data_IF_976430277345
#
_entry.id   IF_976430277345
#
_cell.length_a   1.000
_cell.length_b   1.000
_cell.length_c   1.000
_cell.angle_alpha   90.00
_cell.angle_beta   90.00
_cell.angle_gamma   90.00
#
_symmetry.space_group_name_H-M   'P 1'
#
loop_
_entity.id
_entity.type
_entity.pdbx_description
1 polymer ?
#
# COMPACT_ATOMS: atom_id res chain seq x y z
N UNK A 1 9.21 -4.70 6.81
CA UNK A 1 7.96 -5.61 5.99
C UNK A 1 7.50 -4.81 4.93
N UNK A 2 7.21 -6.13 3.74
CA UNK A 2 6.35 -4.88 2.83
C UNK A 2 5.32 -5.14 3.15
N UNK A 3 4.92 -5.89 3.54
CA UNK A 3 3.27 -5.99 3.68
C UNK A 3 2.55 -7.56 4.57
N UNK A 4 1.55 -7.49 4.57
CA UNK A 4 0.56 -8.43 5.96
C UNK A 4 1.52 -9.96 6.02
N UNK A 5 1.69 -10.10 4.89
CA UNK A 5 2.72 -11.60 4.64
C UNK A 5 3.36 -12.14 5.48
N UNK A 6 4.63 -10.70 4.95
CA UNK A 6 5.68 -10.26 5.44
C UNK A 6 5.85 -10.37 7.16
N UNK A 7 4.82 -9.66 7.51
CA UNK A 7 4.24 -9.19 9.01
C UNK A 7 3.91 -10.17 9.88
N UNK A 8 3.09 -11.39 9.19
CA UNK A 8 2.60 -12.62 9.81
C UNK A 8 4.41 -13.53 10.32
N UNK A 9 5.23 -13.63 8.99
CA UNK A 9 6.41 -14.29 9.27
C UNK A 9 6.87 -13.53 10.06
N UNK A 10 7.09 -12.45 10.67
CA UNK A 10 7.67 -12.15 11.82
C UNK A 10 7.20 -12.19 13.29
N UNK A 11 5.86 -12.14 13.42
CA UNK A 11 5.23 -12.53 13.87
C UNK A 11 4.93 -14.01 14.38
N UNK A 12 4.94 -14.92 13.64
CA UNK A 12 5.73 -16.21 14.09
C UNK A 12 6.69 -16.73 14.32
N UNK A 13 7.50 -15.85 14.29
CA UNK A 13 9.13 -15.91 14.35
C UNK A 13 8.92 -15.49 15.90
N UNK A 14 8.37 -14.17 16.30
CA UNK A 14 8.56 -13.95 17.32
C UNK A 14 8.09 -14.82 18.73
N UNK A 15 6.70 -15.54 17.96
CA UNK A 15 6.21 -16.59 19.08
C UNK A 15 6.86 -17.95 18.59
N UNK A 16 7.96 -18.15 18.41
CA UNK A 16 8.74 -19.09 18.32
C UNK A 16 8.20 -20.17 17.09
N UNK A 17 7.65 -20.09 16.46
CA UNK A 17 7.02 -21.64 15.73
C UNK A 17 7.69 -20.87 14.10
N UNK A 18 8.28 -20.10 13.74
CA UNK A 18 9.36 -19.55 12.72
C UNK A 18 11.12 -20.54 12.96
N UNK A 19 11.13 -20.71 11.97
CA UNK A 19 12.70 -21.22 11.79
C UNK A 19 13.74 -19.56 11.23
N UNK A 20 14.93 -19.67 11.96
CA UNK A 20 15.53 -18.82 12.06
C UNK A 20 16.61 -18.29 10.44
N UNK A 21 16.76 -19.96 10.04
CA UNK A 21 17.51 -19.85 8.26
C UNK A 21 16.57 -19.24 7.20
N UNK A 22 15.29 -19.29 7.16
CA UNK A 22 13.99 -18.91 6.81
C UNK A 22 14.28 -17.55 7.43
N UNK A 23 13.68 -17.11 8.12
CA UNK A 23 13.76 -15.82 8.28
C UNK A 23 14.60 -14.51 7.55
N UNK A 24 15.90 -15.41 8.28
CA UNK A 24 17.08 -14.46 8.04
C UNK A 24 17.16 -14.86 6.30
N UNK A 25 16.85 -15.52 5.77
CA UNK A 25 16.56 -15.68 4.20
C UNK A 25 16.00 -14.70 3.02
N UNK A 26 14.51 -14.56 3.92
CA UNK A 26 13.89 -13.90 3.35
C UNK A 26 14.12 -12.44 3.63
N UNK A 27 14.68 -12.31 4.56
CA UNK A 27 14.61 -10.66 5.11
C UNK A 27 15.96 -9.76 5.01
N UNK A 28 17.04 -10.88 4.40
CA UNK A 28 18.66 -10.40 4.06
C UNK A 28 18.67 -8.95 3.45
N UNK A 29 17.70 -8.33 2.91
CA UNK A 29 17.96 -7.22 2.35
C UNK A 29 17.34 -6.51 3.01
N UNK A 30 16.67 -6.54 4.07
CA UNK A 30 15.51 -5.51 4.47
C UNK A 30 16.07 -5.51 5.84
N UNK A 31 17.07 -6.73 6.83
CA UNK A 31 17.91 -6.17 7.84
C UNK A 31 18.83 -5.17 7.67
N UNK A 32 19.37 -4.78 8.57
CA UNK A 32 20.43 -3.79 8.84
C UNK A 32 21.62 -4.48 9.31
N UNK A 33 22.87 -4.10 8.88
CA UNK A 33 23.79 -5.13 9.09
C UNK A 33 23.87 -5.16 10.95
N UNK A 34 24.36 -6.88 11.15
CA UNK A 34 24.38 -7.05 12.47
C UNK A 34 22.78 -7.44 13.10
N UNK A 35 21.86 -7.36 12.66
CA UNK A 35 20.76 -7.37 13.08
C UNK A 35 20.83 -9.23 13.84
N UNK A 36 20.22 -9.70 14.71
CA UNK A 36 20.35 -10.63 14.98
C UNK A 36 18.29 -10.94 15.40
N UNK A 37 17.83 -11.78 14.97
CA UNK A 37 16.12 -11.74 15.54
C UNK A 37 15.66 -12.06 16.41
N UNK A 38 16.83 -12.95 17.28
CA UNK A 38 16.58 -13.41 18.60
C UNK A 38 16.47 -12.38 19.99
N UNK A 39 17.27 -11.34 19.49
CA UNK A 39 18.01 -10.26 20.24
C UNK A 39 17.18 -9.07 19.92
N UNK A 40 16.81 -8.76 18.34
CA UNK A 40 16.41 -7.82 18.20
C UNK A 40 14.65 -7.44 18.20
N UNK A 41 14.17 -8.60 17.79
CA UNK A 41 12.72 -8.43 17.92
C UNK A 41 12.05 -8.89 19.66
N UNK A 42 13.03 -8.60 20.25
CA UNK A 42 12.47 -8.48 21.76
C UNK A 42 11.81 -7.05 21.69
N UNK A 43 12.03 -5.87 21.28
CA UNK A 43 11.10 -4.99 21.11
C UNK A 43 10.94 -4.97 19.87
N UNK A 44 9.56 -3.87 19.56
CA UNK A 44 9.15 -4.00 18.10
C UNK A 44 8.67 -2.16 18.13
N UNK A 45 8.94 -1.52 17.20
CA UNK A 45 8.10 -0.22 17.06
C UNK A 45 7.71 -0.34 15.60
N UNK A 46 6.76 0.03 15.40
CA UNK A 46 6.03 0.13 13.82
C UNK A 46 6.02 1.88 13.69
N UNK A 47 6.33 1.65 12.13
CA UNK A 47 6.57 2.79 11.38
C UNK A 47 6.20 2.68 10.39
N UNK A 48 5.27 3.63 9.48
CA UNK A 48 5.29 3.36 8.06
C UNK A 48 5.60 4.10 7.22
N UNK A 49 5.87 3.89 5.74
CA UNK A 49 6.46 4.79 4.67
C UNK A 49 4.77 6.01 4.86
N UNK A 50 5.60 7.38 4.14
CA UNK A 50 4.51 8.50 4.18
C UNK A 50 3.19 7.98 3.07
N UNK A 51 3.79 7.22 2.10
CA UNK A 51 2.91 6.92 0.73
C UNK A 51 1.92 5.73 1.31
N UNK A 52 2.51 4.88 2.36
CA UNK A 52 1.57 3.68 2.56
C UNK A 52 -0.24 3.60 2.72
N UNK A 53 -0.70 2.73 2.55
CA UNK A 53 -2.03 2.88 2.47
C UNK A 53 -2.44 2.64 4.10
N UNK A 54 -2.83 3.61 5.10
CA UNK A 54 -3.17 3.74 6.41
C UNK A 54 -3.64 1.83 7.10
N UNK A 55 -5.19 1.77 6.36
CA UNK A 55 -5.85 0.56 6.80
C UNK A 55 -4.39 -0.66 6.65
N UNK A 56 -3.58 -0.74 6.18
CA UNK A 56 -2.98 -1.95 5.90
C UNK A 56 -1.90 -1.61 7.15
N UNK A 57 -1.18 -0.67 6.86
CA UNK A 57 -0.20 -0.36 8.27
C UNK A 57 -0.59 -0.36 9.30
N UNK A 58 -2.17 0.06 9.75
CA UNK A 58 -2.97 -0.26 11.14
C UNK A 58 -3.20 -1.94 11.10
N UNK A 59 -3.58 -2.57 10.00
CA UNK A 59 -3.84 -4.34 9.96
C UNK A 59 -2.33 -4.81 10.67
N UNK A 60 -1.04 -4.24 10.18
CA UNK A 60 0.50 -5.32 10.61
C UNK A 60 0.53 -4.01 11.90
N UNK A 61 0.50 -2.83 12.36
CA UNK A 61 0.23 -2.42 13.72
C UNK A 61 -0.22 -3.83 15.23
N UNK A 62 -1.60 -3.70 14.33
CA UNK A 62 -2.22 -5.03 15.41
C UNK A 62 -1.95 -6.36 15.44
N UNK A 63 -1.34 -6.80 14.54
CA UNK A 63 -1.17 -8.22 14.65
C UNK A 63 0.19 -7.95 15.06
N UNK A 64 1.18 -7.11 15.52
CA UNK A 64 2.32 -7.13 15.67
C UNK A 64 1.76 -6.93 17.84
N UNK A 65 1.17 -5.78 17.85
CA UNK A 65 0.85 -5.86 18.55
C UNK A 65 -0.17 -7.15 19.47
N UNK A 66 -1.10 -7.73 18.98
CA UNK A 66 -1.33 -9.02 19.70
C UNK A 66 -0.04 -9.85 19.81
N UNK A 67 0.44 -9.87 19.06
CA UNK A 67 1.81 -10.76 18.86
C UNK A 67 2.55 -10.78 20.05
N UNK A 68 2.62 -9.28 20.66
CA UNK A 68 3.88 -9.00 21.82
C UNK A 68 3.02 -9.62 22.90
N UNK A 69 1.36 -8.99 22.99
CA UNK A 69 0.75 -9.13 24.01
C UNK A 69 0.64 -10.45 24.12
N UNK A 70 0.76 -11.37 23.20
CA UNK A 70 0.23 -13.04 23.47
C UNK A 70 2.20 -13.28 23.86
N UNK A 71 2.95 -12.94 23.69
CA UNK A 71 4.60 -13.40 24.21
C UNK A 71 4.83 -12.74 25.96
N UNK A 72 4.33 -11.34 26.16
CA UNK A 72 5.56 -10.76 27.03
C UNK A 72 3.86 -10.53 28.31
N UNK A 73 2.73 -10.62 27.84
CA UNK A 73 1.86 -10.50 28.60
C UNK A 73 0.98 -8.26 28.76
N UNK A 74 0.24 -8.75 28.89
CA UNK A 74 -0.27 -7.18 29.20
C UNK A 74 0.38 -6.02 30.41
N UNK A 75 0.55 -6.29 30.84
CA UNK A 75 1.58 -5.59 31.96
C UNK A 75 3.00 -5.00 31.74
N UNK A 76 3.80 -6.16 30.76
CA UNK A 76 4.90 -5.14 29.92
C UNK A 76 4.79 -5.43 28.75
N UNK A 77 3.82 -5.22 27.72
CA UNK A 77 3.10 -5.00 26.43
C UNK A 77 4.06 -3.37 26.29
N UNK A 78 4.38 -2.57 26.89
CA UNK A 78 4.15 -1.27 26.65
C UNK A 78 6.17 -0.80 26.85
N UNK A 79 6.79 -2.20 27.39
CA UNK A 79 7.97 -1.71 27.29
C UNK A 79 8.84 -2.92 26.14
N UNK A 80 7.46 -3.50 25.42
CA UNK A 80 8.20 -4.31 24.10
C UNK A 80 7.23 -3.92 22.58
N UNK A 81 6.57 -2.70 22.89
CA UNK A 81 6.07 -2.39 21.80
C UNK A 81 5.54 -0.89 21.90
N UNK A 82 5.74 -0.45 20.51
CA UNK A 82 5.07 1.14 20.38
C UNK A 82 4.89 0.99 18.92
N UNK A 83 3.93 1.66 18.65
CA UNK A 83 3.35 1.81 17.53
C UNK A 83 3.09 3.43 17.30
N UNK A 84 3.57 4.33 16.19
CA UNK A 84 3.21 5.93 15.74
C UNK A 84 2.69 5.47 13.63
N UNK A 85 1.92 6.64 14.29
CA UNK A 85 0.87 7.20 12.87
C UNK A 85 2.18 7.86 12.42
N UNK A 86 2.63 7.17 11.60
CA UNK A 86 3.99 8.16 10.33
C UNK A 86 3.35 9.01 9.35
N UNK A 87 2.14 8.33 8.55
CA UNK A 87 1.41 8.60 7.79
C UNK A 87 1.18 10.09 7.65
N UNK A 88 1.66 10.73 6.60
CA UNK A 88 1.73 12.60 6.51
C UNK A 88 0.10 12.96 6.23
N UNK A 89 -0.53 13.90 6.63
CA UNK A 89 -1.71 14.53 6.12
C UNK A 89 -2.29 14.58 5.37
N UNK A 90 -1.41 14.94 4.55
CA UNK A 90 -1.82 15.20 2.81
C UNK A 90 -2.10 13.76 2.30
N UNK A 91 -1.40 13.00 2.49
CA UNK A 91 -1.20 11.31 2.27
C UNK A 91 -2.66 10.90 2.28
N UNK A 92 -3.03 10.86 3.84
CA UNK A 92 -4.22 10.49 4.16
C UNK A 92 -5.27 11.19 3.71
N UNK A 93 -5.52 12.33 3.40
CA UNK A 93 -6.72 13.67 2.98
C UNK A 93 -6.68 12.97 1.59
N UNK A 94 -5.53 12.60 0.30
CA UNK A 94 -5.61 12.00 -0.55
C UNK A 94 -6.41 10.64 -0.70
N UNK A 95 -5.90 9.68 0.06
CA UNK A 95 -6.68 8.31 0.09
C UNK A 95 -8.46 8.38 0.88
N UNK A 96 -8.70 9.36 1.84
CA UNK A 96 -9.68 9.48 1.97
C UNK A 96 -10.63 9.98 0.88
N UNK A 97 -10.21 11.46 0.02
CA UNK A 97 -10.70 11.91 -0.55
C UNK A 97 -11.16 10.73 -2.16
N UNK A 98 -10.05 9.76 -2.25
CA UNK A 98 -10.08 8.81 -3.11
C UNK A 98 -11.70 7.73 -2.96
N UNK A 99 -11.47 7.34 -1.52
CA UNK A 99 -12.10 6.23 -1.16
C UNK A 99 -13.52 6.73 -1.14
N UNK A 100 -14.15 8.19 -1.01
CA UNK A 100 -15.24 8.70 -1.27
C UNK A 100 -15.25 9.01 -2.51
N UNK A 101 -14.49 8.60 -3.47
CA UNK A 101 -14.98 9.35 -5.00
C UNK A 101 -15.22 8.03 -5.78
N UNK A 102 -14.42 6.84 -5.16
CA UNK A 102 -14.79 5.57 -5.95
C UNK A 102 -16.42 5.17 -4.92
N UNK A 103 -16.52 5.61 -4.62
CA UNK A 103 -18.06 5.50 -3.81
C UNK A 103 -19.29 5.68 -4.88
N UNK A 104 -18.96 6.99 -5.53
CA UNK A 104 -19.73 7.65 -6.92
C UNK A 104 -19.81 6.90 -7.75
N UNK A 105 -20.88 6.27 -8.65
CA UNK A 105 -21.21 5.72 -9.95
C UNK A 105 -20.24 6.34 -11.19
N UNK A 106 -19.42 5.67 -11.68
CA UNK A 106 -18.18 5.93 -11.93
C UNK A 106 -18.28 5.18 -13.65
N UNK A 107 -17.84 5.26 -14.34
CA UNK A 107 -17.40 4.81 -15.53
C UNK A 107 -15.83 4.18 -15.82
N UNK A 108 -15.14 5.06 -15.44
CA UNK A 108 -14.13 5.28 -14.95
C UNK A 108 -13.05 5.57 -14.13
N UNK A 109 -11.87 6.06 -14.14
CA UNK A 109 -11.04 6.69 -13.55
C UNK A 109 -9.92 7.32 -14.16
N UNK A 110 -9.36 7.82 -14.33
CA UNK A 110 -7.83 9.00 -14.64
C UNK A 110 -6.83 9.15 -13.48
N UNK A 111 -5.78 8.44 -13.02
CA UNK A 111 -5.16 8.61 -11.81
C UNK A 111 -3.52 9.69 -12.76
N UNK A 112 -3.32 10.73 -11.75
CA UNK A 112 -2.76 11.67 -12.69
C UNK A 112 -1.41 11.62 -12.06
N UNK A 113 -0.14 11.03 -12.00
CA UNK A 113 0.59 11.42 -11.47
C UNK A 113 2.12 10.61 -12.03
N UNK A 114 2.96 10.76 -11.32
CA UNK A 114 4.83 10.03 -12.01
C UNK A 114 4.03 8.78 -11.56
N UNK A 115 5.06 7.62 -13.07
CA UNK A 115 5.10 6.44 -12.78
C UNK A 115 5.51 5.56 -11.43
N UNK A 116 6.93 6.43 -10.81
CA UNK A 116 7.36 5.83 -10.08
C UNK A 116 7.11 6.19 -8.31
N UNK A 117 5.39 6.66 -8.55
CA UNK A 117 5.07 7.93 -7.46
C UNK A 117 4.22 6.47 -6.79
N UNK A 118 4.29 6.14 -5.46
CA UNK A 118 4.00 5.35 -4.96
C UNK A 118 2.49 5.37 -4.14
N UNK A 119 2.08 6.45 -3.94
CA UNK A 119 0.94 7.68 -3.60
C UNK A 119 0.21 7.10 -5.19
N UNK A 120 0.42 7.73 -6.08
CA UNK A 120 -0.16 7.31 -7.38
C UNK A 120 -0.34 5.89 -7.37
N UNK A 121 0.32 5.49 -7.64
CA UNK A 121 -0.10 3.59 -7.80
C UNK A 121 -0.71 3.15 -6.76
N UNK A 122 -1.07 3.60 -5.78
CA UNK A 122 -2.10 3.00 -4.16
C UNK A 122 -3.32 3.68 -4.37
N UNK A 123 -3.42 4.98 -5.45
CA UNK A 123 -4.94 5.67 -5.74
C UNK A 123 -5.90 4.85 -6.76
N UNK A 124 -4.31 4.31 -7.85
CA UNK A 124 -5.21 3.47 -8.90
C UNK A 124 -5.46 2.06 -8.68
N UNK A 125 -4.40 1.37 -7.34
CA UNK A 125 -4.79 -0.05 -6.70
C UNK A 125 -6.07 0.32 -5.65
N UNK A 126 -6.74 1.26 -5.50
CA UNK A 126 -8.19 1.72 -4.70
C UNK A 126 -9.37 1.35 -6.00
N UNK A 127 -9.09 2.14 -6.78
CA UNK A 127 -9.93 2.14 -8.10
C UNK A 127 -10.03 0.86 -8.50
N UNK A 128 -9.11 -0.30 -9.31
CA UNK A 128 -9.12 -1.45 -9.19
C UNK A 128 -9.96 -2.49 -8.53
N UNK A 129 -9.48 -2.25 -6.83
CA UNK A 129 -10.27 -3.00 -5.99
C UNK A 129 -11.74 -2.35 -6.01
N UNK A 130 -12.09 -1.41 -6.24
CA UNK A 130 -14.17 -1.34 -6.41
C UNK A 130 -14.50 -1.83 -7.50
N UNK A 131 -13.72 -2.26 -8.77
CA UNK A 131 -13.66 -2.72 -9.91
C UNK A 131 -14.01 -1.89 -10.85
N UNK A 132 -13.17 -0.41 -10.23
CA UNK A 132 -13.52 0.47 -11.54
C UNK A 132 -12.16 0.37 -12.32
N UNK A 133 -12.56 0.87 -13.94
CA UNK A 133 -11.70 0.74 -14.55
C UNK A 133 -10.53 2.01 -14.88
N UNK A 134 -9.87 1.73 -14.70
CA UNK A 134 -8.49 2.62 -13.86
C UNK A 134 -6.93 3.30 -14.92
N UNK A 135 -7.15 4.24 -15.50
CA UNK A 135 -5.75 4.57 -16.35
C UNK A 135 -4.52 5.37 -15.56
N UNK A 136 -3.54 4.65 -15.15
CA UNK A 136 -2.58 5.96 -14.89
C UNK A 136 -1.77 6.80 -15.75
N UNK A 137 -1.73 7.86 -15.85
CA UNK A 137 -0.65 8.85 -16.71
C UNK A 137 -0.18 9.86 -15.68
N UNK A 138 1.03 9.80 -16.43
CA UNK A 138 1.95 10.63 -15.88
C UNK A 138 1.67 12.76 -16.79
N UNK A 139 1.16 12.13 -17.86
CA UNK A 139 0.80 14.02 -18.31
C UNK A 139 -0.74 13.66 -19.83
N UNK A 140 -1.71 14.94 -19.27
CA UNK A 140 -2.50 14.92 -20.29
C UNK A 140 -2.21 14.81 -21.58
N UNK A 141 -0.92 15.04 -22.25
CA UNK A 141 -0.65 14.29 -23.32
C UNK A 141 -1.02 12.84 -23.88
N UNK A 142 -0.54 12.15 -22.67
CA UNK A 142 -1.37 10.12 -22.62
C UNK A 142 -2.95 10.38 -23.31
N UNK A 143 -3.48 10.98 -23.29
CA UNK A 143 -4.73 11.16 -23.99
C UNK A 143 -5.14 11.90 -25.41
N UNK A 144 -5.21 10.99 -26.21
CA UNK A 144 -5.76 11.36 -27.61
C UNK A 144 -7.61 11.31 -27.44
N UNK A 145 -7.50 12.28 -27.54
CA UNK A 145 -9.42 12.37 -27.90
C UNK A 145 -10.19 12.50 -29.05
N UNK A 146 -9.42 12.19 -30.24
CA UNK A 146 -9.38 12.18 -31.33
C UNK A 146 -9.72 10.83 -31.73
N UNK A 147 -8.53 10.25 -31.30
CA UNK A 147 -8.26 8.76 -31.85
C UNK A 147 -9.49 7.67 -30.48
N UNK A 148 -9.87 8.53 -29.87
CA UNK A 148 -10.24 8.14 -28.36
C UNK A 148 -9.40 7.34 -27.69
N UNK A 149 -8.04 7.07 -27.49
CA UNK A 149 -7.01 6.73 -27.38
C UNK A 149 -6.50 6.85 -25.59
N UNK A 150 -5.24 5.83 -24.55
CA UNK A 150 -4.87 6.45 -23.81
C UNK A 150 -3.81 5.64 -23.66
N UNK A 151 -2.44 6.33 -23.55
CA UNK A 151 -1.77 5.39 -23.22
C UNK A 151 -1.19 5.62 -21.79
N UNK A 152 -0.83 4.44 -20.92
CA UNK A 152 -0.86 4.67 -19.59
C UNK A 152 -0.36 3.37 -18.92
N UNK A 153 -0.11 3.38 -17.62
CA UNK A 153 0.71 2.35 -17.38
C UNK A 153 -0.58 1.38 -16.15
N UNK A 154 -0.43 0.40 -16.66
CA UNK A 154 -1.35 -0.66 -15.88
C UNK A 154 -0.58 -0.80 -13.94
N UNK A 155 -1.40 -1.37 -13.03
CA UNK A 155 -0.81 -2.09 -12.41
C UNK A 155 -0.15 -3.05 -12.22
N UNK A 156 1.27 -3.07 -11.98
CA UNK A 156 2.13 -3.93 -12.33
C UNK A 156 2.49 -4.28 -13.16
N UNK A 157 2.33 -3.34 -14.83
CA UNK A 157 2.78 -4.16 -16.02
C UNK A 157 3.04 -2.84 -16.62
N UNK A 158 3.98 -3.04 -17.88
CA UNK A 158 4.59 -2.13 -18.93
C UNK A 158 3.54 -1.15 -19.39
N UNK A 159 4.05 0.61 -19.67
CA UNK A 159 3.38 1.37 -20.12
C UNK A 159 2.37 0.63 -21.70
N UNK A 160 1.19 0.87 -22.25
CA UNK A 160 0.30 0.31 -23.10
C UNK A 160 0.04 1.13 -23.29
N UNK A 161 -1.26 1.27 -24.68
CA UNK A 161 -2.05 2.32 -25.20
C UNK A 161 -3.30 1.22 -25.45
N UNK A 162 -4.58 1.97 -24.83
CA UNK A 162 -5.66 1.06 -24.62
C UNK A 162 -6.55 2.21 -25.98
N UNK A 163 -7.04 1.76 -26.61
CA UNK A 163 -8.30 2.06 -27.11
C UNK A 163 -9.77 1.90 -27.11
N UNK A 164 -10.47 3.13 -27.54
CA UNK A 164 -11.94 2.90 -26.69
C UNK A 164 -11.78 3.36 -25.65
N UNK A 165 -11.24 4.44 -24.94
CA UNK A 165 -11.29 4.46 -23.77
C UNK A 165 -12.26 5.03 -22.78
N UNK A 166 -12.85 5.68 -23.63
CA UNK A 166 -14.25 6.16 -23.44
C UNK A 166 -15.21 5.82 -24.14
N UNK A 167 -16.08 5.53 -23.04
CA UNK A 167 -17.31 4.64 -23.46
C UNK A 167 -17.97 5.59 -24.39
N UNK A 168 -18.96 5.17 -25.27
CA UNK A 168 -20.17 6.15 -25.80
C UNK A 168 -21.01 6.35 -25.16
N UNK A 169 -21.84 7.73 -25.51
CA UNK A 169 -22.69 8.25 -24.36
C UNK A 169 -22.39 9.29 -23.38
N UNK A 170 -23.22 9.45 -22.30
CA UNK A 170 -22.60 10.37 -21.21
C UNK A 170 -21.71 9.42 -20.13
N UNK A 171 -20.54 9.96 -19.78
CA UNK A 171 -19.56 8.84 -18.78
C UNK A 171 -19.06 9.76 -18.05
N UNK A 172 -19.39 9.57 -16.70
CA UNK A 172 -19.06 9.53 -15.47
C UNK A 172 -17.46 9.24 -15.29
N UNK A 173 -16.10 10.63 -15.55
CA UNK A 173 -15.15 10.12 -15.37
C UNK A 173 -14.26 10.25 -13.60
N UNK A 174 -13.89 9.40 -12.94
CA UNK A 174 -13.28 10.13 -11.67
C UNK A 174 -11.67 10.74 -12.42
N UNK A 175 -11.45 11.96 -11.80
CA UNK A 175 -10.13 12.51 -11.86
C UNK A 175 -9.57 13.04 -10.56
N UNK A 176 -8.39 11.87 -10.33
CA UNK A 176 -7.15 12.16 -9.03
C UNK A 176 -6.25 12.49 -9.22
N UNK A 177 -5.22 12.65 -8.63
CA UNK A 177 -3.38 13.06 -8.47
C UNK A 177 -2.95 12.69 -7.50
N UNK A 178 -2.17 11.97 -7.41
CA UNK A 178 -0.73 11.39 -6.42
C UNK A 178 0.28 12.44 -6.16
#
# INVERSE_FOLDING_TARGET
VLDLEEAQIVADYILGTGDRDDFMQRFAKACSVGFDPDEDLVRLGVANQTTMLKSETEEIGRLFERTMLRKYGPVELNDHFLAFNTICDATQERQDAMFSLVDEPLDLMVVIGGFNSSNTTHLQEIAITRGIRSFHIDTPDRIDVNTNTVEHMPLSEALRTDDKFLPSGAVNVGITSG
#
